data_IF_184063506344
#
_entry.id   IF_184063506344
#
_cell.length_a   1.000
_cell.length_b   1.000
_cell.length_c   1.000
_cell.angle_alpha   90.00
_cell.angle_beta   90.00
_cell.angle_gamma   90.00
#
_symmetry.space_group_name_H-M   'P 1'
#
loop_
_entity.id
_entity.type
_entity.pdbx_description
1 polymer ?
#
# COMPACT_ATOMS: atom_id res chain seq x y z
N UNK A 1 23.73 12.41 -9.84
CA UNK A 1 22.43 12.36 -11.04
C UNK A 1 22.01 10.81 -10.74
N UNK A 2 20.83 11.73 -10.85
CA UNK A 2 19.97 10.19 -11.18
C UNK A 2 20.10 9.45 -12.30
N UNK A 3 19.96 8.40 -12.36
CA UNK A 3 19.48 7.94 -13.83
C UNK A 3 17.99 8.47 -14.52
N UNK A 4 18.22 8.72 -15.30
CA UNK A 4 16.83 8.44 -16.60
C UNK A 4 15.58 7.66 -16.03
N UNK A 5 14.95 7.60 -15.07
CA UNK A 5 13.85 6.92 -13.94
C UNK A 5 13.33 7.47 -15.18
N UNK A 6 12.36 6.01 -15.79
CA UNK A 6 11.40 5.93 -16.33
C UNK A 6 10.08 6.23 -15.32
N UNK A 7 8.93 7.13 -15.69
CA UNK A 7 7.60 7.43 -15.16
C UNK A 7 7.53 5.46 -14.43
N UNK A 8 7.97 4.60 -15.19
CA UNK A 8 7.37 3.59 -14.64
C UNK A 8 8.48 2.76 -13.61
N UNK A 9 9.26 3.31 -13.77
CA UNK A 9 10.31 2.62 -12.34
C UNK A 9 10.18 3.28 -11.01
N UNK A 10 9.73 4.87 -11.61
CA UNK A 10 8.99 5.84 -10.17
C UNK A 10 7.59 5.33 -10.13
N UNK A 11 7.20 4.62 -11.07
CA UNK A 11 5.74 4.14 -9.92
C UNK A 11 5.86 2.66 -8.89
N UNK A 12 6.54 2.23 -9.94
CA UNK A 12 7.03 0.72 -8.97
C UNK A 12 8.14 1.78 -7.68
N UNK A 13 8.57 2.13 -7.70
CA UNK A 13 9.28 3.19 -6.49
C UNK A 13 8.59 3.19 -5.64
N UNK A 14 7.40 4.20 -5.76
CA UNK A 14 6.19 4.56 -4.98
C UNK A 14 5.07 3.74 -4.31
N UNK A 15 4.94 2.78 -5.66
CA UNK A 15 4.38 1.52 -4.96
C UNK A 15 4.81 0.34 -3.68
N UNK A 16 6.36 0.24 -4.10
CA UNK A 16 7.27 -0.10 -3.05
C UNK A 16 7.62 0.45 -1.80
N UNK A 17 7.60 1.76 -1.97
CA UNK A 17 7.44 2.78 -0.45
C UNK A 17 6.18 2.84 0.08
N UNK A 18 5.16 2.65 -0.65
CA UNK A 18 4.05 2.83 -0.09
C UNK A 18 3.50 1.42 0.60
N UNK A 19 3.65 0.43 -0.14
CA UNK A 19 3.72 -1.37 0.68
C UNK A 19 5.26 -1.22 1.59
N UNK A 20 6.10 -0.83 1.72
CA UNK A 20 7.01 -0.89 2.90
C UNK A 20 6.03 0.65 3.98
N UNK A 21 5.53 1.25 4.43
CA UNK A 21 4.99 2.02 5.06
C UNK A 21 3.43 1.15 5.75
N UNK A 22 3.11 0.62 5.04
CA UNK A 22 1.97 -0.35 5.54
C UNK A 22 2.25 -1.36 6.14
N UNK A 23 3.46 -1.93 5.76
CA UNK A 23 4.43 -3.20 5.96
C UNK A 23 4.50 -2.71 7.80
N UNK A 24 5.34 -1.45 7.88
CA UNK A 24 5.71 -1.15 9.01
C UNK A 24 4.92 -1.11 9.93
N UNK A 25 3.78 -0.51 9.21
CA UNK A 25 2.45 -0.15 10.81
C UNK A 25 1.87 -1.43 11.01
N UNK A 26 1.72 -2.45 9.77
CA UNK A 26 1.41 -3.46 10.55
C UNK A 26 1.46 -4.38 11.62
N UNK A 27 3.09 -4.30 11.12
CA UNK A 27 3.90 -5.21 11.96
C UNK A 27 3.98 -4.36 13.53
N UNK A 28 3.81 -3.13 13.85
CA UNK A 28 3.21 -2.78 15.33
C UNK A 28 2.41 -2.94 15.44
N UNK A 29 1.48 -3.95 15.32
CA UNK A 29 0.24 -4.10 15.60
C UNK A 29 0.13 -4.99 16.39
N UNK A 30 -0.44 -5.19 17.72
CA UNK A 30 -0.85 -6.65 17.99
C UNK A 30 -1.80 -7.21 17.65
N UNK A 31 -2.15 -9.03 18.34
CA UNK A 31 -3.02 -9.41 17.26
C UNK A 31 -4.57 -9.46 17.60
N UNK A 32 -4.82 -8.46 19.27
CA UNK A 32 -6.08 -8.36 18.69
C UNK A 32 -6.37 -7.14 17.61
N UNK A 33 -5.18 -6.35 18.11
CA UNK A 33 -5.94 -4.86 16.74
C UNK A 33 -5.56 -5.06 15.65
N UNK A 34 -4.71 -6.49 14.74
CA UNK A 34 -4.80 -6.62 14.20
C UNK A 34 -6.80 -7.45 13.67
N UNK A 35 -7.02 -8.27 14.50
CA UNK A 35 -8.35 -8.76 14.20
C UNK A 35 -8.83 -7.40 14.24
N UNK A 36 -8.98 -6.46 15.17
CA UNK A 36 -10.05 -5.65 15.20
C UNK A 36 -10.26 -4.50 14.13
N UNK A 37 -9.29 -3.96 13.65
CA UNK A 37 -9.10 -3.51 12.24
C UNK A 37 -9.45 -4.24 11.36
N UNK A 38 -9.53 -5.14 11.09
CA UNK A 38 -9.90 -6.43 9.88
C UNK A 38 -11.80 -6.22 9.97
N UNK A 39 -12.40 -6.36 11.30
CA UNK A 39 -13.90 -6.32 10.95
C UNK A 39 -14.08 -4.97 10.88
N UNK A 40 -13.43 -3.57 11.58
CA UNK A 40 -13.64 -2.61 10.96
C UNK A 40 -13.81 -1.62 9.35
N UNK A 41 -12.63 -3.00 8.59
CA UNK A 41 -12.74 -2.41 7.36
C UNK A 41 -14.13 -2.47 6.74
N UNK A 42 -15.11 -3.45 6.87
CA UNK A 42 -16.40 -3.77 6.33
C UNK A 42 -17.23 -2.13 6.73
N UNK A 43 -16.69 -1.23 7.30
CA UNK A 43 -17.47 -0.18 7.83
C UNK A 43 -16.85 0.62 7.19
N UNK A 44 -16.08 1.28 6.40
CA UNK A 44 -15.16 2.03 5.74
C UNK A 44 -15.97 2.66 4.44
N UNK A 45 -16.07 3.49 4.48
CA UNK A 45 -16.54 4.07 2.76
C UNK A 45 -16.17 3.85 2.27
N UNK A 46 -16.98 3.31 0.72
CA UNK A 46 -16.29 3.02 -0.53
C UNK A 46 -15.25 4.38 -0.98
N UNK A 47 -14.03 4.58 -0.95
CA UNK A 47 -13.25 5.88 -1.85
C UNK A 47 -13.92 5.39 -3.30
N UNK A 48 -13.91 6.83 -3.54
CA UNK A 48 -14.90 7.20 -4.84
C UNK A 48 -13.86 7.09 -5.72
N UNK A 49 -13.08 6.19 -6.63
CA UNK A 49 -11.65 5.65 -7.32
C UNK A 49 -12.30 6.52 -8.85
N UNK A 50 -11.53 7.75 -9.50
CA UNK A 50 -11.87 7.83 -10.63
C UNK A 50 -10.53 7.30 -11.28
N UNK A 51 -10.07 6.42 -11.43
CA UNK A 51 -9.10 5.70 -11.97
C UNK A 51 -9.24 4.20 -12.26
N UNK A 52 -10.66 3.82 -12.21
CA UNK A 52 -11.46 2.71 -11.86
C UNK A 52 -11.40 1.92 -13.69
N UNK A 53 -11.21 2.91 -14.63
CA UNK A 53 -10.93 2.53 -15.89
C UNK A 53 -10.15 2.00 -16.64
N UNK A 54 -9.11 1.27 -15.75
CA UNK A 54 -7.86 1.05 -16.98
C UNK A 54 -6.96 -0.34 -16.09
N UNK A 55 -7.14 -0.83 -14.74
CA UNK A 55 -6.48 -2.08 -13.90
C UNK A 55 -7.27 -3.10 -14.11
N UNK A 56 -7.05 -4.23 -15.32
CA UNK A 56 -7.59 -5.30 -14.71
C UNK A 56 -6.87 -6.47 -14.40
N UNK A 57 -6.42 -6.18 -13.03
CA UNK A 57 -5.30 -6.78 -12.43
C UNK A 57 -5.64 -8.14 -11.42
N UNK A 58 -5.36 -9.19 -11.54
CA UNK A 58 -5.50 -10.50 -11.11
C UNK A 58 -6.25 -10.04 -9.70
N UNK A 59 -7.62 -9.80 -9.76
CA UNK A 59 -8.27 -9.59 -8.44
C UNK A 59 -9.10 -10.84 -7.99
N UNK A 60 -8.76 -12.07 -8.29
CA UNK A 60 -9.56 -13.24 -8.08
C UNK A 60 -9.04 -14.45 -7.54
N UNK A 61 -7.55 -14.73 -7.33
CA UNK A 61 -7.02 -16.11 -6.55
C UNK A 61 -6.63 -15.91 -5.27
N UNK A 62 -7.06 -15.20 -4.22
CA UNK A 62 -7.22 -14.67 -2.92
C UNK A 62 -8.37 -15.65 -2.69
N UNK A 63 -9.24 -15.94 -3.60
CA UNK A 63 -10.94 -16.04 -2.57
C UNK A 63 -11.16 -17.91 -3.02
N UNK A 64 -10.08 -18.48 -3.42
CA UNK A 64 -9.70 -19.80 -3.95
C UNK A 64 -8.83 -20.61 -2.57
N UNK A 65 -8.27 -20.12 -1.87
CA UNK A 65 -7.14 -20.87 -1.00
C UNK A 65 -8.00 -21.30 0.65
N UNK A 66 -8.07 -22.56 0.74
CA UNK A 66 -8.29 -23.15 2.06
C UNK A 66 -7.56 -22.31 3.18
N UNK A 67 -7.67 -21.58 3.96
CA UNK A 67 -7.07 -20.53 5.06
C UNK A 67 -7.91 -19.56 4.43
N UNK A 68 -8.17 -18.88 3.31
CA UNK A 68 -8.51 -17.84 3.27
C UNK A 68 -9.10 -16.06 4.36
N UNK A 69 -9.26 -16.75 5.58
CA UNK A 69 -9.71 -16.33 6.38
C UNK A 69 -8.34 -15.35 7.20
N UNK A 70 -7.45 -15.92 7.28
CA UNK A 70 -6.23 -15.18 7.61
C UNK A 70 -5.52 -13.91 6.78
N UNK A 71 -5.42 -14.56 5.54
CA UNK A 71 -5.51 -13.68 4.23
C UNK A 71 -6.09 -12.37 4.05
N UNK A 72 -7.20 -12.86 3.80
CA UNK A 72 -9.02 -11.97 3.84
C UNK A 72 -8.48 -10.09 5.44
N UNK A 73 -8.08 -11.03 6.31
CA UNK A 73 -7.57 -10.62 7.94
C UNK A 73 -6.48 -9.68 7.23
N UNK A 74 -5.38 -10.00 6.96
CA UNK A 74 -4.28 -9.51 6.57
C UNK A 74 -4.89 -8.19 5.68
N UNK A 75 -5.37 -8.80 4.31
CA UNK A 75 -6.02 -8.16 3.58
C UNK A 75 -7.13 -6.69 4.43
N UNK A 76 -7.75 -6.79 5.01
CA UNK A 76 -8.82 -5.91 5.48
C UNK A 76 -7.98 -4.62 5.79
N UNK A 77 -6.49 -5.67 7.02
CA UNK A 77 -6.27 -4.65 7.58
C UNK A 77 -4.88 -3.57 7.34
N UNK A 78 -4.21 -4.07 5.81
CA UNK A 78 -3.29 -3.58 5.50
C UNK A 78 -4.43 -2.00 4.69
N UNK A 79 -5.59 -2.79 3.96
CA UNK A 79 -6.46 -1.52 3.29
C UNK A 79 -6.98 -0.33 4.51
N UNK A 80 -7.07 -0.98 5.67
CA UNK A 80 -7.35 0.44 7.04
C UNK A 80 -5.86 1.20 7.05
N UNK A 81 -4.64 0.51 7.23
CA UNK A 81 -3.50 1.34 7.43
C UNK A 81 -3.60 2.31 5.97
N UNK A 82 -3.29 1.52 5.15
CA UNK A 82 -3.38 2.21 3.95
C UNK A 82 -4.10 3.91 4.08
N UNK A 83 -5.40 3.48 4.44
CA UNK A 83 -6.01 5.10 4.80
C UNK A 83 -5.57 5.65 6.26
N UNK A 84 -5.47 5.26 6.80
CA UNK A 84 -5.17 6.13 8.15
C UNK A 84 -3.76 6.64 7.86
N UNK A 85 -2.94 5.95 6.89
CA UNK A 85 -1.69 6.60 6.91
C UNK A 85 -1.48 7.87 6.12
N UNK A 86 -2.52 7.87 5.49
CA UNK A 86 -2.53 9.06 4.47
C UNK A 86 -1.71 9.44 3.64
N UNK A 87 -1.68 8.26 2.96
CA UNK A 87 0.13 8.23 1.95
C UNK A 87 -0.55 9.12 0.64
N UNK A 88 0.72 10.13 0.91
CA UNK A 88 0.74 10.95 -0.50
C UNK A 88 0.21 10.41 -2.01
N UNK A 89 -0.28 11.12 -3.12
CA UNK A 89 -0.66 10.72 -4.34
C UNK A 89 0.70 10.71 -5.16
N UNK A 90 0.57 9.62 -5.88
CA UNK A 90 2.02 9.86 -6.82
C UNK A 90 3.07 10.81 -7.44
N UNK A 91 2.13 12.04 -7.73
CA UNK A 91 2.35 13.24 -8.17
C UNK A 91 3.20 13.73 -6.89
N UNK A 92 2.38 13.95 -5.98
CA UNK A 92 3.15 14.57 -4.87
C UNK A 92 4.22 14.09 -4.39
N UNK A 93 3.68 13.06 -3.85
CA UNK A 93 5.26 11.77 -3.81
C UNK A 93 6.71 11.78 -4.62
N UNK A 94 6.01 11.80 -5.75
CA UNK A 94 7.53 11.81 -7.37
C UNK A 94 8.18 12.82 -6.74
N UNK A 95 7.18 14.27 -6.57
CA UNK A 95 8.16 15.49 -6.44
C UNK A 95 9.26 15.51 -5.34
N UNK A 96 8.39 15.41 -4.18
CA UNK A 96 9.73 15.27 -2.78
C UNK A 96 10.74 13.85 -3.32
N UNK A 97 10.20 12.60 -3.75
CA UNK A 97 11.25 11.64 -3.78
C UNK A 97 12.54 12.00 -4.83
N UNK A 98 11.93 12.98 -5.89
CA UNK A 98 13.05 14.02 -6.57
C UNK A 98 14.39 14.83 -5.98
N UNK A 99 13.49 15.46 -4.79
CA UNK A 99 14.25 16.15 -4.56
C UNK A 99 15.28 15.95 -3.22
N UNK A 100 15.27 14.89 -2.67
CA UNK A 100 15.95 14.44 -1.65
C UNK A 100 15.75 12.49 -1.91
N UNK A 101 15.88 11.94 -3.17
CA UNK A 101 16.04 10.43 -3.10
C UNK A 101 16.06 9.50 -2.05
N UNK A 102 17.30 9.87 -1.27
CA UNK A 102 18.18 8.53 -0.42
C UNK A 102 17.42 8.77 1.24
N UNK A 103 16.27 9.83 1.38
CA UNK A 103 15.38 9.72 2.56
C UNK A 103 14.90 8.39 2.44
N UNK A 104 13.70 8.39 0.82
CA UNK A 104 13.05 7.65 0.57
C UNK A 104 13.54 6.17 0.29
N UNK A 105 14.75 6.02 -0.01
CA UNK A 105 15.21 4.52 -0.48
C UNK A 105 15.57 3.97 1.04
N UNK A 106 15.84 4.46 2.34
CA UNK A 106 16.30 3.97 3.08
C UNK A 106 14.33 3.51 3.76
N UNK A 107 13.28 3.72 3.13
CA UNK A 107 12.25 3.37 3.75
C UNK A 107 11.75 2.60 2.33
N UNK A 108 12.12 2.09 1.39
CA UNK A 108 11.75 1.37 0.50
C UNK A 108 12.00 -0.15 0.68
N UNK A 109 11.28 -1.44 0.58
CA UNK A 109 11.57 -2.77 1.11
C UNK A 109 12.94 -3.25 -0.01
N UNK A 110 12.72 -2.36 -1.24
CA UNK A 110 14.19 -2.91 -2.08
C UNK A 110 15.17 -1.77 -2.04
N UNK A 111 15.67 -1.88 -0.69
CA UNK A 111 16.79 -0.50 -0.54
C UNK A 111 18.07 -1.25 -1.12
#
# INVERSE_FOLDING_TARGET
MLPDLSEEDLRLRYLDWCSAQVARRFLELSHDEVWLRSHFAASLPARPDPEKSHSRGPATVVERIPGSGYLELVRKTALVLARELDLPGFEEWKQSYLEDPDSFKRDMLTG
#
